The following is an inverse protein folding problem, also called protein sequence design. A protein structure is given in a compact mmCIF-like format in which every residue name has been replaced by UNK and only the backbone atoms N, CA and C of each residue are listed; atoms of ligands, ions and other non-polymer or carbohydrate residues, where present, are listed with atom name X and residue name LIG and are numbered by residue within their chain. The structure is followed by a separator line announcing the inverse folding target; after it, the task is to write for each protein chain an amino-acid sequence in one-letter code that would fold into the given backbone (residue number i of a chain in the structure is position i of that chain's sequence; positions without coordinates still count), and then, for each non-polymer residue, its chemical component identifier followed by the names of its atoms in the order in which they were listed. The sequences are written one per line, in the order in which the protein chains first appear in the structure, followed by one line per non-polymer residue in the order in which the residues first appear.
data_IF_531338272547
#
_entry.id   IF_531338272547
#
_cell.length_a   1.000
_cell.length_b   1.000
_cell.length_c   1.000
_cell.angle_alpha   90.00
_cell.angle_beta   90.00
_cell.angle_gamma   90.00
#
_symmetry.space_group_name_H-M   'P 1'
#
loop_
_entity.id
_entity.type
_entity.pdbx_description
1 polymer ?
#
# COMPACT_ATOMS: atom_id res chain seq x y z
N UNK A 1 28.67 8.68 -12.42
CA UNK A 1 27.44 8.57 -12.72
C UNK A 1 26.95 7.52 -11.99
N UNK A 2 25.71 7.71 -10.97
CA UNK A 2 25.04 6.93 -9.83
C UNK A 2 24.30 5.74 -10.55
N UNK A 3 23.96 4.84 -10.30
CA UNK A 3 23.94 3.63 -11.04
C UNK A 3 21.74 3.76 -10.56
N UNK A 4 20.72 3.61 -11.23
CA UNK A 4 19.59 3.61 -10.66
C UNK A 4 19.62 2.56 -9.52
N UNK A 5 18.74 3.06 -8.94
CA UNK A 5 18.19 2.60 -7.80
C UNK A 5 17.29 2.12 -8.45
N UNK A 6 17.24 0.27 -7.82
CA UNK A 6 16.18 -0.51 -7.88
C UNK A 6 15.19 -0.38 -7.27
N UNK A 7 13.76 0.27 -7.31
CA UNK A 7 12.72 0.62 -6.39
C UNK A 7 11.77 -0.82 -6.49
N UNK A 8 11.61 -1.63 -5.44
CA UNK A 8 10.49 -2.23 -5.42
C UNK A 8 9.62 -1.93 -6.65
N UNK A 9 9.05 -2.12 -7.77
CA UNK A 9 8.15 -1.90 -8.83
C UNK A 9 6.92 -1.68 -7.99
N UNK A 10 6.33 -0.38 -7.78
CA UNK A 10 4.87 -0.48 -7.05
C UNK A 10 3.98 0.03 -8.38
N UNK A 11 2.72 -1.18 -8.14
CA UNK A 11 1.78 -0.69 -9.18
C UNK A 11 0.48 0.35 -8.97
N UNK A 12 0.95 1.62 -9.89
CA UNK A 12 0.12 2.39 -9.33
C UNK A 12 -1.73 2.35 -9.26
N UNK A 13 -2.55 2.87 -8.51
CA UNK A 13 -3.98 2.62 -8.46
C UNK A 13 -4.81 3.48 -8.01
N UNK A 14 -5.69 3.76 -9.02
CA UNK A 14 -7.09 5.23 -8.95
C UNK A 14 -8.18 4.34 -7.46
N UNK A 15 -7.85 5.16 -6.41
CA UNK A 15 -8.48 4.48 -5.30
C UNK A 15 -10.23 5.47 -5.07
N UNK A 16 -11.60 4.80 -4.92
CA UNK A 16 -12.38 5.86 -5.07
C UNK A 16 -12.83 5.70 -3.61
N UNK A 17 -12.60 6.44 -2.74
CA UNK A 17 -13.34 6.27 -1.27
C UNK A 17 -14.43 7.44 -0.78
N UNK A 18 -14.63 7.19 0.21
CA UNK A 18 -15.22 8.62 0.74
C UNK A 18 -14.70 9.75 1.48
N UNK A 19 -14.70 10.41 1.51
CA UNK A 19 -13.56 11.56 2.16
C UNK A 19 -13.66 11.62 3.48
N UNK A 20 -14.94 11.22 4.45
CA UNK A 20 -14.07 10.46 6.14
C UNK A 20 -13.90 9.29 6.26
N UNK A 21 -13.06 8.02 4.90
CA UNK A 21 -12.49 6.88 5.45
C UNK A 21 -10.91 8.01 4.90
N UNK A 22 -10.59 8.60 4.08
CA UNK A 22 -9.55 9.17 3.65
C UNK A 22 -9.16 9.85 5.13
N UNK A 23 -9.97 11.18 6.04
CA UNK A 23 -9.62 11.90 6.66
C UNK A 23 -9.34 10.80 8.30
N UNK A 24 -9.71 9.67 8.22
CA UNK A 24 -9.02 8.51 9.11
C UNK A 24 -7.89 8.17 8.67
N UNK A 25 -7.39 7.84 7.93
CA UNK A 25 -6.32 6.96 6.99
C UNK A 25 -5.08 7.93 7.23
N UNK A 26 -5.59 9.05 7.15
CA UNK A 26 -4.70 10.56 7.00
C UNK A 26 -4.29 10.92 8.15
N UNK A 27 -5.12 11.00 9.34
CA UNK A 27 -5.11 11.08 10.44
C UNK A 27 -4.31 10.17 11.43
N UNK A 28 -4.36 8.58 11.04
CA UNK A 28 -3.90 7.92 11.44
C UNK A 28 -1.94 7.44 10.84
N UNK A 29 -1.87 7.51 9.44
CA UNK A 29 -0.75 8.32 9.13
C UNK A 29 0.12 9.20 9.84
N UNK A 30 -0.52 10.34 9.94
CA UNK A 30 0.00 11.34 11.10
C UNK A 30 0.59 10.76 12.07
N UNK A 31 0.20 10.42 12.94
CA UNK A 31 0.12 9.43 14.41
C UNK A 31 1.34 8.80 14.07
N UNK A 32 1.26 7.83 13.05
CA UNK A 32 2.34 6.49 13.20
C UNK A 32 3.77 7.01 12.44
N UNK A 33 3.68 8.15 12.17
CA UNK A 33 4.91 8.95 11.07
C UNK A 33 4.97 8.16 9.84
N UNK A 34 3.94 7.79 9.35
CA UNK A 34 4.18 7.65 7.84
C UNK A 34 3.36 8.26 6.60
N UNK A 35 3.92 7.81 5.20
CA UNK A 35 2.96 8.67 4.59
C UNK A 35 1.67 7.50 4.65
N UNK A 36 0.66 8.21 3.71
CA UNK A 36 -0.71 8.10 3.34
C UNK A 36 -0.94 6.91 2.62
N UNK A 37 0.00 6.49 1.68
CA UNK A 37 0.07 5.26 0.55
C UNK A 37 0.55 4.47 2.00
N UNK A 38 1.93 4.60 2.40
CA UNK A 38 2.32 3.45 3.35
C UNK A 38 1.33 3.11 3.88
N UNK A 39 0.53 3.98 4.63
CA UNK A 39 -0.58 3.67 5.85
C UNK A 39 -1.41 2.59 5.05
N UNK A 40 -1.94 3.31 4.01
CA UNK A 40 -3.41 2.46 3.25
C UNK A 40 -2.34 0.89 3.01
N UNK A 41 -1.01 0.83 2.28
CA UNK A 41 -0.50 -0.64 2.31
C UNK A 41 -0.79 -1.67 3.42
N UNK A 42 -0.18 -0.76 4.98
CA UNK A 42 -0.68 -1.43 6.14
C UNK A 42 -1.43 -2.07 6.31
N UNK A 43 -3.02 -1.29 6.24
CA UNK A 43 -4.44 -1.68 6.12
C UNK A 43 -5.18 -2.34 5.23
N UNK A 44 -4.29 -2.58 4.15
CA UNK A 44 -4.96 -3.48 3.09
C UNK A 44 -4.13 -4.93 3.47
N UNK A 45 -3.05 -5.27 4.13
CA UNK A 45 -2.60 -6.12 4.35
C UNK A 45 -2.97 -6.99 5.29
N UNK A 46 -3.22 -6.08 6.09
CA UNK A 46 -3.88 -6.35 7.82
C UNK A 46 -5.57 -7.18 7.38
N UNK A 47 -6.01 -5.82 6.28
CA UNK A 47 -7.54 -6.65 5.99
C UNK A 47 -7.33 -8.45 4.85
N UNK A 48 -6.69 -8.24 4.26
CA UNK A 48 -6.26 -9.47 3.63
C UNK A 48 -5.56 -10.49 4.48
N UNK A 49 -5.03 -10.26 5.29
CA UNK A 49 -4.44 -11.79 6.33
C UNK A 49 -5.60 -11.86 7.33
N UNK A 50 -6.28 -11.08 7.62
CA UNK A 50 -7.71 -10.90 8.35
C UNK A 50 -8.72 -12.25 7.50
N UNK A 51 -8.26 -12.10 6.57
CA UNK A 51 -9.34 -12.92 5.25
C UNK A 51 -8.86 -14.52 4.95
N UNK A 52 -7.65 -14.69 5.47
CA UNK A 52 -6.57 -16.16 5.52
C UNK A 52 -5.70 -15.82 4.10
N UNK A 53 -5.54 -14.38 3.75
CA UNK A 53 -4.76 -14.29 2.00
C UNK A 53 -3.44 -13.93 2.46
N UNK A 54 -2.34 -14.47 2.41
CA UNK A 54 -1.49 -14.05 2.84
C UNK A 54 -0.55 -13.48 1.42
N UNK A 55 0.06 -11.87 1.77
CA UNK A 55 1.19 -11.62 0.63
C UNK A 55 2.10 -11.83 0.90
N UNK A 56 2.62 -12.60 -0.79
CA UNK A 56 3.96 -13.38 -0.85
C UNK A 56 4.71 -11.24 -0.97
N UNK A 57 5.55 -11.16 -0.55
CA UNK A 57 6.77 -9.66 -0.87
C UNK A 57 7.19 -9.58 -1.75
N UNK A 58 7.48 -11.00 -2.47
CA UNK A 58 8.84 -10.99 -3.77
C UNK A 58 8.25 -11.49 -4.57
N UNK A 59 6.70 -11.82 -4.66
CA UNK A 59 6.07 -12.49 -6.03
C UNK A 59 6.24 -11.38 -6.77
N UNK A 60 6.52 -11.33 -7.93
CA UNK A 60 7.03 -10.32 -8.81
C UNK A 60 5.28 -9.64 -9.39
N UNK A 61 5.18 -8.48 -9.69
CA UNK A 61 3.44 -8.25 -10.14
C UNK A 61 3.19 -9.09 -11.23
N UNK A 62 2.45 -9.89 -10.76
CA UNK A 62 1.78 -10.77 -11.81
C UNK A 62 1.08 -10.00 -12.61
N UNK A 63 1.76 -9.05 -13.62
CA UNK A 63 0.35 -8.65 -14.75
C UNK A 63 -0.22 -9.63 -15.61
N UNK A 64 -1.13 -9.98 -15.21
CA UNK A 64 -2.12 -10.69 -16.10
C UNK A 64 -2.22 -10.49 -17.50
N UNK A 65 -2.38 -11.66 -18.19
CA UNK A 65 -2.25 -11.73 -19.61
C UNK A 65 -3.74 -10.55 -20.01
#
# INVERSE_FOLDING_TARGET
MAAPRQGKVRKPFLMRTSPGVMAAVERLAAAELRSVNAQLEVLLREALHRRGLSIDEQAPPKDGA
#
